data_IF_537700293933
#
_entry.id   IF_537700293933
#
_cell.length_a   1.000
_cell.length_b   1.000
_cell.length_c   1.000
_cell.angle_alpha   90.00
_cell.angle_beta   90.00
_cell.angle_gamma   90.00
#
_symmetry.space_group_name_H-M   'P 1'
#
loop_
_entity.id
_entity.type
_entity.pdbx_description
1 polymer ?
#
# COMPACT_ATOMS: atom_id res chain seq x y z
N UNK A 1 -11.10 9.42 -11.54
CA UNK A 1 -10.18 10.44 -11.59
C UNK A 1 -9.00 10.74 -12.70
N UNK A 2 -9.67 11.84 -13.10
CA UNK A 2 -8.49 12.48 -13.85
C UNK A 2 -6.94 12.94 -13.65
N UNK A 3 -6.65 12.26 -13.82
CA UNK A 3 -4.57 13.09 -13.35
C UNK A 3 -4.54 14.43 -13.72
N UNK A 4 -4.49 14.83 -14.78
CA UNK A 4 -4.57 16.21 -15.29
C UNK A 4 -6.03 16.94 -15.13
N UNK A 5 -5.99 18.11 -14.58
CA UNK A 5 -6.94 19.11 -14.27
C UNK A 5 -8.11 18.43 -13.33
N UNK A 6 -7.78 17.62 -12.75
CA UNK A 6 -9.27 16.84 -11.48
C UNK A 6 -8.80 17.51 -10.06
N UNK A 7 -9.17 16.99 -9.29
CA UNK A 7 -9.28 17.21 -7.82
C UNK A 7 -7.43 17.38 -7.39
N UNK A 8 -7.77 18.40 -6.06
CA UNK A 8 -6.41 18.49 -5.68
C UNK A 8 -5.52 17.15 -4.56
N UNK A 9 -4.11 17.08 -4.74
CA UNK A 9 -3.70 15.68 -3.99
C UNK A 9 -4.36 15.31 -2.72
N UNK A 10 -4.98 16.34 -1.51
CA UNK A 10 -5.54 16.43 -0.59
C UNK A 10 -6.84 15.63 -0.21
N UNK A 11 -7.85 15.82 -1.52
CA UNK A 11 -9.14 14.93 -1.58
C UNK A 11 -8.79 14.07 -2.71
N UNK A 12 -7.66 13.46 -3.19
CA UNK A 12 -7.48 12.54 -3.99
C UNK A 12 -7.47 11.11 -2.68
N UNK A 13 -6.55 11.98 -1.90
CA UNK A 13 -5.52 10.89 -0.44
C UNK A 13 -7.03 10.58 0.10
N UNK A 14 -8.02 11.55 0.53
CA UNK A 14 -9.16 10.84 1.38
C UNK A 14 -9.97 10.12 0.27
N UNK A 15 -10.21 10.05 -0.50
CA UNK A 15 -10.57 8.84 -1.82
C UNK A 15 -10.12 7.52 -1.62
N UNK A 16 -8.52 7.73 -1.37
CA UNK A 16 -7.83 6.44 -1.58
C UNK A 16 -7.61 5.55 -0.24
N UNK A 17 -8.06 6.42 1.07
CA UNK A 17 -7.94 6.26 2.59
C UNK A 17 -9.32 5.33 2.36
N UNK A 18 -10.92 5.79 2.07
CA UNK A 18 -11.99 5.21 1.96
C UNK A 18 -11.47 3.94 0.87
N UNK A 19 -10.68 3.82 0.19
CA UNK A 19 -10.82 2.43 -0.60
C UNK A 19 -9.22 1.80 0.36
N UNK A 20 -8.94 1.87 1.00
CA UNK A 20 -7.89 1.50 1.77
C UNK A 20 -8.58 0.50 3.46
N UNK A 21 -9.38 1.79 3.67
CA UNK A 21 -10.28 1.28 4.77
C UNK A 21 -11.33 0.35 4.22
N UNK A 22 -12.04 -0.18 3.45
CA UNK A 22 -12.77 -0.95 2.95
C UNK A 22 -12.23 -1.98 2.47
N UNK A 23 -10.98 -2.31 1.72
CA UNK A 23 -9.93 -3.15 1.30
C UNK A 23 -9.64 -4.06 2.79
N UNK A 24 -8.72 -2.80 3.77
CA UNK A 24 -8.06 -3.53 4.95
C UNK A 24 -8.73 -3.99 5.88
N UNK A 25 -10.18 -3.70 5.66
CA UNK A 25 -11.69 -4.22 7.20
C UNK A 25 -11.80 -5.38 6.84
N UNK A 26 -11.24 -6.10 5.56
CA UNK A 26 -11.83 -7.49 5.43
C UNK A 26 -10.23 -8.44 5.23
N UNK A 27 -8.98 -7.58 5.16
CA UNK A 27 -8.20 -7.94 5.12
C UNK A 27 -7.82 -9.69 6.03
N UNK A 28 -8.20 -9.72 7.26
CA UNK A 28 -7.82 -10.76 7.83
C UNK A 28 -8.75 -12.17 7.56
N UNK A 29 -9.99 -11.74 6.71
CA UNK A 29 -10.05 -13.22 6.14
C UNK A 29 -9.53 -13.69 5.25
N UNK A 30 -8.80 -12.59 3.93
CA UNK A 30 -8.20 -13.16 2.71
C UNK A 30 -6.97 -12.90 2.77
N UNK A 31 -5.87 -12.50 4.02
CA UNK A 31 -4.67 -12.16 3.63
C UNK A 31 -3.49 -13.56 3.77
N UNK A 32 -4.59 -14.96 3.96
CA UNK A 32 -4.20 -16.44 3.89
C UNK A 32 -3.86 -16.46 2.29
N UNK A 33 -4.90 -15.77 1.52
CA UNK A 33 -4.78 -16.22 0.00
C UNK A 33 -3.61 -15.39 -0.44
N UNK A 34 -2.90 -13.80 -0.16
CA UNK A 34 -1.83 -13.73 -0.39
C UNK A 34 -0.43 -14.03 -0.43
N UNK A 35 -0.61 -15.53 -0.06
CA UNK A 35 0.56 -16.36 -0.09
C UNK A 35 0.56 -16.84 -1.75
N UNK A 36 -0.68 -17.00 -2.28
CA UNK A 36 -0.35 -16.89 -4.15
C UNK A 36 0.31 -16.13 -5.22
N UNK A 37 1.25 -15.70 -5.28
CA UNK A 37 2.10 -14.73 -6.51
C UNK A 37 0.77 -14.15 -7.19
N UNK A 38 0.03 -14.66 -7.78
CA UNK A 38 -0.88 -14.16 -8.99
C UNK A 38 -1.70 -12.97 -7.80
N UNK A 39 -2.35 -13.32 -6.86
CA UNK A 39 -3.34 -12.48 -6.09
C UNK A 39 -2.73 -11.24 -5.25
N UNK A 40 -1.32 -11.74 -5.14
CA UNK A 40 -0.18 -10.72 -4.90
C UNK A 40 0.40 -9.57 -6.05
N UNK A 41 0.44 -10.12 -6.83
CA UNK A 41 0.57 -9.53 -8.19
C UNK A 41 -0.66 -8.64 -8.82
N UNK A 42 -2.19 -9.07 -8.42
CA UNK A 42 -3.33 -8.43 -8.62
C UNK A 42 -3.32 -7.36 -7.76
N UNK A 43 -3.18 -8.06 -6.54
CA UNK A 43 -3.11 -6.45 -5.64
C UNK A 43 -2.24 -5.27 -5.88
N UNK A 44 -1.33 -5.66 -6.24
CA UNK A 44 0.00 -4.55 -6.02
C UNK A 44 -0.35 -3.77 -7.31
N UNK A 45 -0.18 -4.47 -8.71
CA UNK A 45 -1.12 -3.81 -9.19
C UNK A 45 -2.43 -2.56 -9.37
N UNK A 46 -3.29 -2.99 -8.76
CA UNK A 46 -4.39 -2.36 -8.40
C UNK A 46 -3.69 -1.29 -7.03
N UNK A 47 -3.09 -1.58 -6.30
CA UNK A 47 -2.77 -0.51 -5.38
C UNK A 47 -1.87 0.85 -5.78
N UNK A 48 -0.83 -0.29 -6.99
CA UNK A 48 -0.59 1.12 -7.75
C UNK A 48 -1.35 1.98 -8.57
N UNK A 49 -1.84 1.42 -9.04
CA UNK A 49 -3.06 2.48 -9.84
C UNK A 49 -3.38 3.31 -9.14
N UNK A 50 -3.69 2.74 -7.98
CA UNK A 50 -4.13 3.79 -6.62
C UNK A 50 -3.53 4.93 -6.24
N UNK A 51 -2.41 4.55 -6.47
CA UNK A 51 -1.41 5.92 -5.63
C UNK A 51 -0.56 6.33 -6.87
N UNK A 52 -0.75 5.79 -8.04
CA UNK A 52 -0.57 6.82 -9.44
C UNK A 52 -1.64 7.82 -9.75
N UNK A 53 -3.03 7.60 -9.21
CA UNK A 53 -3.48 8.71 -9.21
C UNK A 53 -3.90 9.71 -7.94
N UNK A 54 -3.02 9.04 -6.73
CA UNK A 54 -2.88 10.19 -5.81
C UNK A 54 -2.03 11.01 -5.77
N UNK A 55 -1.09 10.45 -6.40
CA UNK A 55 0.30 11.04 -6.71
C UNK A 55 0.64 12.21 -8.20
N UNK A 56 -0.59 11.71 -8.46
CA UNK A 56 -0.42 12.26 -10.16
C UNK A 56 0.89 11.95 -10.74
N UNK A 57 1.52 11.08 -10.64
CA UNK A 57 2.53 10.69 -11.07
C UNK A 57 2.71 9.95 -12.57
N UNK A 58 3.80 9.65 -13.82
CA UNK A 58 4.08 9.22 -14.44
C UNK A 58 3.62 7.40 -14.64
N UNK A 59 3.32 7.27 -15.90
CA UNK A 59 2.85 5.88 -15.51
C UNK A 59 3.96 5.29 -15.11
N UNK A 60 5.44 5.21 -15.86
CA UNK A 60 6.67 4.97 -16.07
C UNK A 60 7.35 4.94 -14.41
N UNK A 61 6.76 5.81 -13.51
CA UNK A 61 7.34 5.75 -12.08
C UNK A 61 7.07 4.14 -11.40
N UNK A 62 8.37 3.70 -10.84
CA UNK A 62 8.13 2.59 -10.45
C UNK A 62 6.74 2.30 -9.22
N UNK A 63 6.45 1.33 -8.52
CA UNK A 63 5.66 1.21 -7.77
C UNK A 63 6.29 1.42 -6.11
N UNK A 64 7.53 0.84 -6.09
CA UNK A 64 8.35 1.18 -5.03
C UNK A 64 7.96 2.78 -4.62
N UNK A 65 8.60 3.76 -6.02
CA UNK A 65 8.21 5.06 -6.16
C UNK A 65 7.64 6.02 -5.80
N UNK A 66 5.63 5.27 -5.92
CA UNK A 66 4.71 5.40 -6.05
C UNK A 66 4.69 5.55 -4.80
N UNK A 67 5.13 4.28 -3.62
CA UNK A 67 4.63 4.34 -2.28
C UNK A 67 5.00 5.67 -1.17
N UNK A 68 6.73 5.90 -2.00
CA UNK A 68 7.56 6.88 -1.37
C UNK A 68 6.80 8.27 -1.56
N UNK A 69 6.62 8.48 -2.90
CA UNK A 69 5.77 10.12 -3.21
C UNK A 69 4.25 9.80 -2.87
N UNK A 70 3.24 8.99 -2.50
CA UNK A 70 1.99 8.86 -2.29
C UNK A 70 1.95 9.01 -0.55
N UNK A 71 3.04 9.11 0.39
CA UNK A 71 3.46 8.44 1.71
C UNK A 71 2.38 7.69 1.94
N UNK A 72 2.27 6.25 1.32
CA UNK A 72 1.28 4.98 1.42
C UNK A 72 1.93 3.96 1.10
N UNK A 73 1.87 3.10 2.23
CA UNK A 73 2.94 2.05 2.65
C UNK A 73 2.35 0.77 1.46
N UNK A 74 3.42 -0.06 0.76
CA UNK A 74 3.19 -1.79 0.26
C UNK A 74 1.88 -1.94 0.72
N UNK A 75 0.85 -2.15 0.03
CA UNK A 75 -0.26 -2.91 0.18
C UNK A 75 -0.20 -4.41 1.12
N UNK A 76 0.73 -5.39 1.17
CA UNK A 76 1.44 -6.70 1.19
C UNK A 76 1.40 -6.07 2.73
N UNK A 77 2.01 -5.27 2.93
CA UNK A 77 2.74 -4.61 4.31
C UNK A 77 1.55 -4.31 5.36
N UNK A 78 0.72 -3.33 4.65
CA UNK A 78 -0.52 -2.85 5.49
C UNK A 78 -1.76 -4.07 5.73
N UNK A 79 -1.60 -4.99 5.02
CA UNK A 79 -2.45 -6.34 5.16
C UNK A 79 -1.74 -6.93 6.09
N UNK A 80 -0.72 -7.45 6.37
CA UNK A 80 0.23 -8.50 7.39
C UNK A 80 -0.14 -7.53 8.55
N UNK A 81 0.06 -6.18 8.81
CA UNK A 81 -0.19 -5.38 10.10
C UNK A 81 -1.56 -5.55 10.78
N UNK A 82 -2.76 -5.91 9.45
CA UNK A 82 -4.06 -5.58 9.71
C UNK A 82 -4.54 -6.71 10.50
N UNK A 83 -3.54 -8.11 9.68
CA UNK A 83 -3.65 -9.16 10.21
C UNK A 83 -2.82 -9.72 11.83
N UNK A 84 -1.82 -8.63 11.84
CA UNK A 84 -0.98 -8.81 13.25
C UNK A 84 -2.50 -8.04 14.19
N UNK A 85 -3.06 -7.05 14.40
CA UNK A 85 -4.04 -6.16 14.90
C UNK A 85 -5.02 -7.42 15.13
N UNK A 86 -5.61 -8.27 13.99
CA UNK A 86 -6.88 -9.09 14.52
C UNK A 86 -6.21 -10.15 15.26
N UNK A 87 -4.93 -10.44 15.42
CA UNK A 87 -4.15 -11.21 16.51
C UNK A 87 -4.12 -10.50 17.34
N UNK A 88 -4.39 -9.38 17.93
CA UNK A 88 -4.21 -8.90 19.57
C UNK A 88 -2.71 -8.66 19.47
N UNK A 89 -1.96 -8.31 18.43
CA UNK A 89 -1.03 -7.86 18.61
C UNK A 89 -0.47 -6.32 19.31
N UNK A 90 -0.19 -6.07 20.34
CA UNK A 90 -0.47 -4.73 20.54
C UNK A 90 -0.05 -3.49 19.09
N UNK A 91 -0.71 -2.36 19.14
CA UNK A 91 -0.57 -1.93 17.69
C UNK A 91 0.86 -1.11 17.48
N UNK A 92 1.71 -0.39 18.44
CA UNK A 92 2.70 -0.30 18.46
C UNK A 92 3.88 -1.35 17.95
N UNK A 93 3.71 -2.31 18.27
CA UNK A 93 4.32 -3.52 17.83
C UNK A 93 3.98 -3.70 16.77
N UNK A 94 2.98 -4.38 16.15
CA UNK A 94 2.31 -4.16 14.41
C UNK A 94 2.81 -3.09 13.64
N UNK A 95 3.08 -2.07 13.86
CA UNK A 95 3.74 -0.88 13.45
C UNK A 95 4.89 -0.57 13.39
N UNK A 96 5.81 -1.28 14.40
CA UNK A 96 6.93 -1.22 14.67
C UNK A 96 8.06 -2.44 12.91
N UNK A 97 7.06 -3.55 13.42
CA UNK A 97 7.20 -4.55 12.61
C UNK A 97 7.32 -4.50 11.34
N UNK A 98 6.21 -3.58 10.88
CA UNK A 98 5.61 -3.11 9.68
C UNK A 98 6.55 -1.91 8.85
N UNK A 99 7.30 -1.17 10.17
CA UNK A 99 8.19 -0.38 9.52
C UNK A 99 9.98 -0.74 9.42
N UNK A 100 9.73 -2.28 10.45
CA UNK A 100 10.86 -2.39 9.50
C UNK A 100 10.89 -3.25 8.59
N UNK A 101 9.85 -4.05 8.07
CA UNK A 101 9.90 -4.66 6.87
C UNK A 101 9.57 -4.05 5.99
N UNK A 102 9.07 -2.25 5.77
CA UNK A 102 9.27 -1.56 4.80
C UNK A 102 11.08 -0.97 4.55
N UNK A 103 11.38 -1.10 5.28
CA UNK A 103 12.96 -0.69 5.62
C UNK A 103 13.74 -1.76 4.83
N UNK A 104 13.19 -2.85 5.41
CA UNK A 104 14.39 -4.25 4.68
C UNK A 104 13.74 -4.09 3.27
N UNK A 105 12.59 -3.97 2.49
CA UNK A 105 12.24 -4.38 1.37
C UNK A 105 12.81 -2.82 0.66
N UNK A 106 13.06 -1.60 0.47
CA UNK A 106 13.54 -0.68 0.28
C UNK A 106 14.91 -0.54 -0.11
N UNK A 107 15.67 -1.47 0.80
CA UNK A 107 17.26 -1.09 1.00
C UNK A 107 17.43 -2.39 0.12
N UNK A 108 16.00 -3.39 0.10
CA UNK A 108 17.03 -4.72 -0.61
C UNK A 108 16.04 -4.74 -2.27
N UNK A 109 15.69 -3.47 -2.49
CA UNK A 109 14.88 -3.10 -4.02
C UNK A 109 15.76 -2.88 -4.44
N UNK A 110 15.83 -3.28 -5.93
CA UNK A 110 16.58 -2.45 -7.19
C UNK A 110 16.92 -0.79 -7.79
N UNK A 111 15.49 -0.20 -6.56
CA UNK A 111 15.12 0.66 -7.08
C UNK A 111 15.68 2.03 -6.01
N UNK A 112 16.32 1.27 -5.25
CA UNK A 112 17.15 2.52 -3.97
C UNK A 112 18.38 2.57 -4.05
N UNK A 113 18.92 2.23 -5.22
CA UNK A 113 20.40 2.86 -5.28
C UNK A 113 20.24 3.76 -6.67
#
# INVERSE_FOLDING_TARGET
MPRLGGPRASKRRVLASVIHSELLYSAPVWHVAMSKVTYKKKLTSFHGKVNLKVSSAYRTVSSDALNAISSILSIHILVEEQADRYNKIPKDAARANLMHKWQEEWMQGKSGR
#
